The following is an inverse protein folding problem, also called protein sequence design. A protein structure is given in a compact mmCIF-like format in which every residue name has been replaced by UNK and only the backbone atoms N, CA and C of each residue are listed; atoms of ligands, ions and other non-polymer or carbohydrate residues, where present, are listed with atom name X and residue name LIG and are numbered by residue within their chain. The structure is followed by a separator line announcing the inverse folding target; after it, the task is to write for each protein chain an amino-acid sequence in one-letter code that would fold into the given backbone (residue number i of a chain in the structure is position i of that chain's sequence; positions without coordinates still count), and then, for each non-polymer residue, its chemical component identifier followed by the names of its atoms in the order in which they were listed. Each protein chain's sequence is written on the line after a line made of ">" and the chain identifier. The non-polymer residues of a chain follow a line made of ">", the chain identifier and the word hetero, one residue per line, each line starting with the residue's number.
data_IF_540647050339
#
_entry.id   IF_540647050339
#
_cell.length_a   1.000
_cell.length_b   1.000
_cell.length_c   1.000
_cell.angle_alpha   90.00
_cell.angle_beta   90.00
_cell.angle_gamma   90.00
#
_symmetry.space_group_name_H-M   'P 1'
#
loop_
_entity.id
_entity.type
_entity.pdbx_description
1 polymer ?
#
# COMPACT_ATOMS: atom_id res chain seq x y z
N UNK A 1 5.03 7.91 20.04
CA UNK A 1 5.16 8.83 18.44
C UNK A 1 4.17 8.93 17.80
N UNK A 2 3.56 10.74 17.64
CA UNK A 2 2.94 10.93 16.31
C UNK A 2 3.15 10.07 14.67
N UNK A 3 2.17 9.35 14.51
CA UNK A 3 2.27 8.71 13.11
C UNK A 3 2.18 9.45 12.36
N UNK A 4 2.34 10.88 12.28
CA UNK A 4 2.48 12.17 10.89
C UNK A 4 1.20 11.93 10.04
N UNK A 5 1.87 12.72 9.35
CA UNK A 5 0.32 13.16 8.17
C UNK A 5 -0.10 11.89 7.35
N UNK A 6 -0.84 11.12 7.15
CA UNK A 6 -1.47 10.17 6.38
C UNK A 6 -2.84 10.68 5.73
N UNK A 7 -2.69 9.70 4.43
CA UNK A 7 -4.15 9.77 3.66
C UNK A 7 -4.81 8.97 4.01
N UNK A 8 -6.10 8.70 4.72
CA UNK A 8 -7.26 7.58 5.05
C UNK A 8 -7.48 6.91 3.69
N UNK A 9 -7.80 5.71 3.75
CA UNK A 9 -8.18 4.83 2.32
C UNK A 9 -9.09 5.62 1.84
N UNK A 10 -9.99 5.88 2.20
CA UNK A 10 -12.05 6.47 1.50
C UNK A 10 -11.02 7.42 0.56
N UNK A 11 -9.91 8.86 1.48
CA UNK A 11 -9.75 9.77 0.50
C UNK A 11 -8.82 9.58 -0.44
N UNK A 12 -8.53 8.17 -0.89
CA UNK A 12 -7.50 8.49 -2.10
C UNK A 12 -8.20 8.21 -3.41
N UNK A 13 -9.17 7.59 -3.17
CA UNK A 13 -10.33 8.16 -4.40
C UNK A 13 -10.10 9.64 -5.44
N UNK A 14 -10.31 10.67 -4.39
CA UNK A 14 -10.10 11.76 -4.65
C UNK A 14 -8.43 12.21 -4.92
N UNK A 15 -7.69 11.50 -4.91
CA UNK A 15 -6.41 12.15 -4.58
C UNK A 15 -5.91 12.12 -5.58
N UNK A 16 -4.98 13.22 -6.61
CA UNK A 16 -4.53 12.96 -7.82
C UNK A 16 -3.09 12.05 -8.32
N UNK A 17 -3.71 11.46 -9.45
CA UNK A 17 -2.85 10.46 -9.78
C UNK A 17 -1.46 10.99 -9.98
N UNK A 18 -0.41 9.87 -9.63
CA UNK A 18 0.34 9.66 -9.31
C UNK A 18 1.58 11.08 -8.63
N UNK A 19 0.17 11.07 -7.59
CA UNK A 19 0.78 12.11 -5.97
C UNK A 19 1.27 11.01 -5.26
N UNK A 20 2.26 11.73 -4.56
CA UNK A 20 2.99 11.05 -3.49
C UNK A 20 2.28 10.62 -1.79
N UNK A 21 1.41 9.97 -1.68
CA UNK A 21 0.38 9.43 -0.25
C UNK A 21 1.00 8.35 0.01
N UNK A 22 0.64 8.78 1.37
CA UNK A 22 1.01 8.04 2.89
C UNK A 22 -0.06 7.22 3.38
N UNK A 23 0.18 5.78 3.65
CA UNK A 23 -1.34 5.29 3.64
C UNK A 23 -0.78 4.16 4.90
N UNK A 24 -1.67 4.45 6.37
CA UNK A 24 -1.39 3.68 7.52
C UNK A 24 -2.19 2.46 8.11
N UNK A 25 -1.84 1.75 7.72
CA UNK A 25 -3.54 0.33 7.98
C UNK A 25 -2.56 -1.16 8.24
N UNK A 26 -3.75 -1.91 9.21
CA UNK A 26 -3.50 -2.99 9.58
C UNK A 26 -3.21 -3.80 8.40
N UNK A 27 -2.25 -4.75 8.23
CA UNK A 27 -1.83 -5.80 6.58
C UNK A 27 -3.47 -6.78 6.91
N UNK A 28 -4.02 -7.14 5.73
CA UNK A 28 -5.57 -7.92 6.02
C UNK A 28 -4.55 -9.01 5.41
N UNK A 29 -4.18 -8.62 3.98
CA UNK A 29 -3.82 -9.57 3.18
C UNK A 29 -2.23 -9.69 2.83
N UNK A 30 -1.75 -10.99 1.87
CA UNK A 30 -0.24 -10.76 0.79
C UNK A 30 -0.50 -11.59 0.48
N UNK A 31 0.05 -11.10 -1.45
CA UNK A 31 0.04 -11.71 -2.25
C UNK A 31 0.88 -12.01 -2.91
N UNK A 32 1.77 -13.05 -3.29
CA UNK A 32 2.86 -13.54 -3.91
C UNK A 32 2.49 -14.04 -5.25
N UNK A 33 2.13 -13.54 -6.17
CA UNK A 33 2.01 -14.58 -7.10
C UNK A 33 3.29 -15.08 -7.51
N UNK A 34 3.29 -16.65 -8.00
CA UNK A 34 4.26 -17.07 -8.77
C UNK A 34 4.74 -16.81 -9.76
N UNK A 35 3.86 -16.08 -11.26
CA UNK A 35 4.09 -15.44 -12.19
C UNK A 35 4.40 -14.23 -12.13
N UNK A 36 3.88 -13.17 -10.88
CA UNK A 36 4.21 -11.76 -11.10
C UNK A 36 5.71 -11.50 -11.03
N UNK A 37 6.35 -11.65 -11.14
CA UNK A 37 8.47 -11.27 -11.30
C UNK A 37 8.80 -10.87 -10.48
N UNK A 38 8.37 -11.55 -8.74
CA UNK A 38 8.37 -11.08 -7.77
C UNK A 38 7.87 -9.99 -7.04
N UNK A 39 6.81 -9.10 -7.70
CA UNK A 39 5.91 -8.75 -7.14
C UNK A 39 5.30 -8.88 -6.05
N UNK A 40 4.55 -8.24 -5.02
CA UNK A 40 4.05 -8.30 -3.65
C UNK A 40 2.65 -7.66 -3.81
N UNK A 41 1.80 -7.64 -3.54
CA UNK A 41 0.36 -7.54 -3.32
C UNK A 41 -0.12 -6.92 -1.82
N UNK A 42 0.02 -6.06 -0.78
CA UNK A 42 -0.58 -5.72 0.26
C UNK A 42 -2.16 -5.24 -0.12
N UNK A 43 -2.95 -5.35 0.79
CA UNK A 43 -3.95 -4.78 0.97
C UNK A 43 -3.88 -4.23 2.73
N UNK A 44 -4.14 -3.01 2.75
CA UNK A 44 -3.99 -2.41 4.18
C UNK A 44 -5.61 -2.11 4.28
N UNK A 45 -5.81 -1.62 5.75
CA UNK A 45 -7.65 -1.58 6.26
C UNK A 45 -7.07 -0.40 7.40
N UNK A 46 -7.90 0.28 7.37
CA UNK A 46 -7.69 1.60 8.35
C UNK A 46 -9.69 1.72 8.45
N UNK A 47 -10.24 2.28 9.38
CA UNK A 47 -11.57 2.75 9.77
C UNK A 47 -12.58 2.99 8.92
N UNK A 48 -11.74 3.94 7.96
CA UNK A 48 -11.97 4.49 6.67
C UNK A 48 -12.45 3.52 5.35
N UNK A 49 -11.37 2.27 5.18
CA UNK A 49 -11.74 1.27 4.45
C UNK A 49 -10.59 0.66 3.89
N UNK A 50 -10.65 0.01 3.03
CA UNK A 50 -8.65 -0.33 1.86
C UNK A 50 -7.97 0.45 1.34
N UNK A 51 -6.72 0.21 1.61
CA UNK A 51 -6.01 0.75 0.41
C UNK A 51 -5.20 -0.45 0.09
N UNK A 52 -4.73 -0.62 -1.68
CA UNK A 52 -4.13 -1.93 -2.35
C UNK A 52 -2.66 -1.11 -2.25
N UNK A 53 -1.80 -1.91 -1.90
CA UNK A 53 -0.27 -1.70 -2.22
C UNK A 53 0.51 -2.81 -2.90
N UNK A 54 1.30 -2.15 -4.15
CA UNK A 54 2.42 -3.10 -4.94
C UNK A 54 3.65 -2.92 -4.30
N UNK A 55 3.98 -3.64 -4.34
CA UNK A 55 5.58 -3.79 -3.65
C UNK A 55 6.62 -4.57 -4.68
N UNK A 56 7.27 -3.84 -5.20
CA UNK A 56 7.77 -3.89 -6.60
C UNK A 56 9.47 -4.73 -5.78
N UNK A 57 9.46 -5.29 -6.52
CA UNK A 57 11.26 -6.55 -6.16
C UNK A 57 12.34 -5.49 -5.23
N UNK A 58 12.58 -4.65 -6.30
CA UNK A 58 14.14 -3.87 -5.58
C UNK A 58 13.28 -3.36 -4.32
N UNK A 59 12.05 -2.95 -3.84
CA UNK A 59 11.48 -2.57 -2.82
C UNK A 59 11.40 -3.00 -1.81
N UNK A 60 10.74 -4.58 -1.96
CA UNK A 60 10.77 -5.81 -1.05
C UNK A 60 11.95 -6.13 -0.74
N UNK A 61 12.65 -6.06 -1.53
CA UNK A 61 14.55 -6.56 -0.96
C UNK A 61 14.58 -5.64 0.30
N UNK A 62 14.62 -4.37 -0.06
CA UNK A 62 15.07 -3.84 0.86
C UNK A 62 14.30 -3.23 2.57
N UNK A 63 13.01 -3.71 2.09
CA UNK A 63 12.10 -3.96 3.05
C UNK A 63 11.20 -4.86 3.54
N UNK A 64 11.88 -5.88 3.27
CA UNK A 64 11.68 -7.72 3.19
C UNK A 64 10.92 -7.82 4.55
N UNK A 65 11.39 -7.24 5.78
CA UNK A 65 10.68 -8.20 7.26
C UNK A 65 9.50 -7.29 7.54
N UNK A 66 9.44 -5.78 6.97
CA UNK A 66 7.98 -4.92 7.24
C UNK A 66 7.08 -5.60 6.07
N UNK A 67 7.05 -5.99 5.00
CA UNK A 67 6.63 -6.66 4.07
C UNK A 67 6.15 -7.59 4.53
N UNK A 68 6.93 -9.46 4.88
CA UNK A 68 6.54 -10.29 5.24
C UNK A 68 5.86 -10.35 6.83
N UNK A 69 6.53 -9.11 7.67
CA UNK A 69 5.95 -9.61 9.12
C UNK A 69 5.14 -8.76 9.25
N UNK A 70 5.02 -7.43 9.25
CA UNK A 70 4.53 -5.75 9.56
C UNK A 70 2.89 -6.41 10.12
N UNK A 71 2.66 -6.69 11.06
CA UNK A 71 1.06 -6.31 10.83
C UNK A 71 0.28 -4.95 10.70
N UNK A 72 0.63 -4.28 11.42
CA UNK A 72 0.35 -2.72 10.86
C UNK A 72 1.89 -1.87 10.57
N UNK A 73 1.25 -1.58 9.32
CA UNK A 73 2.47 -0.59 8.28
C UNK A 73 2.01 0.88 7.95
N UNK A 74 3.20 1.26 7.96
CA UNK A 74 2.97 2.48 6.87
C UNK A 74 3.71 2.72 5.86
N UNK A 75 3.21 2.89 4.85
CA UNK A 75 3.51 2.94 3.18
C UNK A 75 3.29 4.49 2.47
N UNK A 76 4.39 5.00 2.28
CA UNK A 76 4.53 5.84 1.54
C UNK A 76 5.00 5.64 -0.23
N UNK A 77 4.28 5.76 -1.04
CA UNK A 77 4.47 5.12 -2.12
C UNK A 77 3.54 6.64 -3.55
N UNK A 78 3.56 6.59 -4.65
CA UNK A 78 3.18 6.78 -5.73
C UNK A 78 1.77 6.14 -6.11
N UNK A 79 0.70 7.06 -6.09
CA UNK A 79 -1.00 6.77 -6.37
C UNK A 79 -0.85 6.34 -7.67
N UNK A 80 -0.90 4.83 -7.99
CA UNK A 80 -1.21 4.89 -10.04
C UNK A 80 -2.85 4.48 -9.86
N UNK A 81 -3.21 4.97 -10.85
CA UNK A 81 -4.26 4.30 -11.57
C UNK A 81 -4.67 3.93 -12.78
N UNK A 82 -5.04 2.64 -12.78
CA UNK A 82 -5.23 1.93 -14.38
C UNK A 82 -6.60 1.63 -14.42
N UNK A 83 -6.95 1.77 -15.92
CA UNK A 83 -8.57 1.83 -15.63
C UNK A 83 -9.43 3.13 -15.47
N UNK A 84 -10.68 3.41 -15.95
CA UNK A 84 -11.35 3.43 -15.65
C UNK A 84 -11.87 3.76 -13.84
N UNK A 85 -11.45 3.69 -12.77
CA UNK A 85 -12.04 3.59 -11.60
C UNK A 85 -13.56 4.68 -11.14
N UNK A 86 -14.45 3.87 -11.92
CA UNK A 86 -16.02 3.87 -11.42
C UNK A 86 -16.02 4.31 -9.65
#
# INVERSE_FOLDING_TARGET
>A
PEIGRFTEAAAIRNAPDRQWITVTGLVITRQRPGTASGVIFLTLEDDTGVSNVIVWPGTFEKYRKQVMAGRLVRVTGRLQREGIVT
#
